data_IF_103175828525
#
_entry.id   IF_103175828525
#
_cell.length_a   1.000
_cell.length_b   1.000
_cell.length_c   1.000
_cell.angle_alpha   90.00
_cell.angle_beta   90.00
_cell.angle_gamma   90.00
#
_symmetry.space_group_name_H-M   'P 1'
#
loop_
_entity.id
_entity.type
_entity.pdbx_description
1 polymer ?
#
# COMPACT_ATOMS: atom_id res chain seq x y z
N UNK A 1 -15.22 -34.74 2.13
CA UNK A 1 -15.98 -33.52 3.16
C UNK A 1 -15.03 -32.77 3.24
N UNK A 2 -14.76 -31.99 1.96
CA UNK A 2 -13.85 -30.52 2.02
C UNK A 2 -14.45 -29.50 3.28
N UNK A 3 -13.92 -29.29 4.00
CA UNK A 3 -14.11 -28.16 4.95
C UNK A 3 -13.32 -27.32 4.37
N UNK A 4 -14.70 -26.07 3.87
CA UNK A 4 -13.57 -25.00 3.29
C UNK A 4 -13.75 -24.01 4.85
N UNK A 5 -12.34 -23.82 4.96
CA UNK A 5 -11.96 -23.16 5.62
C UNK A 5 -12.15 -21.41 5.11
N UNK A 6 -13.15 -21.02 6.00
CA UNK A 6 -13.34 -19.51 5.90
C UNK A 6 -12.11 -18.74 6.30
N UNK A 7 -11.54 -18.19 4.99
CA UNK A 7 -10.23 -17.67 5.22
C UNK A 7 -10.06 -16.26 6.24
N UNK A 8 -11.39 -15.74 6.06
CA UNK A 8 -11.72 -14.44 6.48
C UNK A 8 -13.50 -14.46 6.91
N UNK A 9 -14.00 -13.75 8.12
CA UNK A 9 -15.38 -13.45 8.88
C UNK A 9 -15.59 -11.97 9.09
N UNK A 10 -16.85 -11.85 9.14
CA UNK A 10 -17.13 -10.45 9.40
C UNK A 10 -16.11 -9.24 9.47
N UNK A 11 -15.75 -9.14 8.47
CA UNK A 11 -14.85 -7.99 7.50
C UNK A 11 -16.37 -6.93 7.22
N UNK A 12 -16.08 -5.38 8.08
CA UNK A 12 -16.23 -4.43 7.61
C UNK A 12 -15.51 -3.27 7.59
N UNK A 13 -15.41 -2.56 6.18
CA UNK A 13 -14.47 -1.64 6.07
C UNK A 13 -15.09 -0.49 5.23
N UNK A 14 -14.29 0.43 5.14
CA UNK A 14 -14.63 1.54 4.46
C UNK A 14 -13.52 2.38 4.02
N UNK A 15 -13.51 2.79 2.99
CA UNK A 15 -11.96 3.56 2.34
C UNK A 15 -12.99 4.71 1.84
N UNK A 16 -12.34 6.33 1.93
CA UNK A 16 -12.61 7.11 1.54
C UNK A 16 -11.82 7.74 1.05
N UNK A 17 -12.30 8.61 -0.19
CA UNK A 17 -11.39 9.38 -1.31
C UNK A 17 -10.20 10.03 -0.49
N UNK A 18 -9.21 10.04 -1.24
CA UNK A 18 -8.31 10.49 -0.59
C UNK A 18 -7.45 9.87 0.62
N UNK A 19 -8.05 9.06 1.17
CA UNK A 19 -8.11 7.77 2.69
C UNK A 19 -6.95 7.27 2.25
N UNK A 20 -5.98 6.77 3.13
CA UNK A 20 -5.63 5.51 3.10
C UNK A 20 -5.48 4.68 4.52
N UNK A 21 -6.35 3.45 4.09
CA UNK A 21 -6.36 2.29 5.13
C UNK A 21 -5.73 1.33 4.74
N UNK A 22 -4.91 1.06 6.01
CA UNK A 22 -4.20 0.03 5.66
C UNK A 22 -4.66 -1.38 6.54
N UNK A 23 -4.67 -2.40 6.07
CA UNK A 23 -4.87 -4.03 6.40
C UNK A 23 -3.08 -4.25 7.12
N UNK A 24 -3.00 -4.69 8.56
CA UNK A 24 -1.72 -5.17 9.22
C UNK A 24 -2.51 -6.55 9.58
N UNK A 25 -1.67 -7.53 9.87
CA UNK A 25 -2.01 -8.98 10.77
C UNK A 25 -0.59 -9.80 10.37
N UNK A 26 -0.70 -11.02 10.96
CA UNK A 26 0.72 -12.13 10.72
C UNK A 26 0.21 -12.71 9.31
N UNK A 27 0.88 -13.30 8.88
CA UNK A 27 0.99 -14.34 7.62
C UNK A 27 -0.18 -15.18 7.76
N UNK A 28 -0.82 -15.05 6.89
CA UNK A 28 -2.25 -16.31 6.49
C UNK A 28 -3.47 -15.23 7.32
N UNK A 29 -3.26 -14.39 7.77
CA UNK A 29 -4.35 -13.59 8.46
C UNK A 29 -5.76 -13.42 7.52
N UNK A 30 -5.48 -13.20 5.95
CA UNK A 30 -6.27 -12.87 5.01
C UNK A 30 -6.62 -11.61 4.32
N UNK A 31 -5.29 -10.80 4.97
CA UNK A 31 -5.53 -9.45 4.14
C UNK A 31 -5.04 -9.55 2.31
N UNK A 32 -4.40 -10.13 1.77
CA UNK A 32 -4.68 -10.12 0.48
C UNK A 32 -6.00 -10.74 -0.03
N UNK A 33 -6.58 -11.78 0.99
CA UNK A 33 -7.69 -12.57 0.38
C UNK A 33 -8.50 -11.08 0.43
N UNK A 34 -8.70 -10.37 1.06
CA UNK A 34 -9.59 -9.32 1.80
C UNK A 34 -9.38 -8.15 0.36
N UNK A 35 -8.28 -7.58 -0.04
CA UNK A 35 -8.17 -7.82 -0.95
C UNK A 35 -8.71 -7.85 -2.48
N UNK A 36 -8.52 -8.81 -2.60
CA UNK A 36 -9.49 -9.58 -3.71
C UNK A 36 -10.41 -9.93 -3.73
N UNK A 37 -11.08 -9.70 -2.38
CA UNK A 37 -12.71 -9.88 -2.69
C UNK A 37 -13.07 -7.99 -3.08
N UNK A 38 -12.68 -7.23 -2.21
CA UNK A 38 -12.41 -5.77 -2.64
C UNK A 38 -12.68 -5.49 -3.90
N UNK A 39 -11.70 -5.86 -4.86
CA UNK A 39 -11.29 -5.90 -6.05
C UNK A 39 -12.07 -6.64 -6.75
N UNK A 40 -13.25 -7.53 -6.88
CA UNK A 40 -14.14 -8.54 -7.18
C UNK A 40 -13.65 -9.11 -8.10
N UNK A 41 -12.74 -10.01 -7.43
CA UNK A 41 -10.98 -11.01 -7.66
C UNK A 41 -11.64 -12.26 -7.35
N UNK A 42 -11.82 -11.96 -6.06
CA UNK A 42 -12.54 -13.57 -5.31
C UNK A 42 -13.91 -13.03 -5.23
N UNK A 43 -15.01 -14.11 -5.17
CA UNK A 43 -16.34 -13.92 -4.72
C UNK A 43 -16.54 -13.69 -3.21
N UNK A 44 -17.57 -12.88 -2.62
CA UNK A 44 -17.39 -13.24 -1.14
C UNK A 44 -18.86 -14.66 -1.26
N UNK A 45 -18.43 -15.69 0.03
CA UNK A 45 -19.77 -16.45 0.44
C UNK A 45 -20.62 -15.86 0.60
N UNK A 46 -20.40 -14.47 1.79
CA UNK A 46 -21.24 -13.65 2.00
C UNK A 46 -21.03 -12.44 2.54
N UNK A 47 -21.80 -11.31 2.78
CA UNK A 47 -21.65 -10.17 2.45
C UNK A 47 -21.88 -9.14 1.12
N UNK A 48 -21.68 -8.23 1.01
CA UNK A 48 -21.46 -7.13 0.05
C UNK A 48 -20.32 -6.28 -0.45
N UNK A 49 -20.02 -6.41 -1.31
CA UNK A 49 -18.87 -5.24 -1.40
C UNK A 49 -19.67 -4.23 -2.29
N UNK A 50 -19.64 -3.18 -1.58
CA UNK A 50 -20.60 -1.85 -2.54
C UNK A 50 -19.90 -1.00 -2.48
N UNK A 51 -19.24 0.41 -3.10
CA UNK A 51 -19.14 1.34 -3.20
C UNK A 51 -19.04 2.18 -4.50
N UNK A 52 -18.51 3.49 -5.00
CA UNK A 52 -18.58 4.16 -6.07
C UNK A 52 -17.86 4.27 -7.07
N UNK A 53 -16.47 3.52 -6.26
CA UNK A 53 -15.39 3.16 -7.27
C UNK A 53 -15.52 2.26 -8.51
N UNK A 54 -15.36 3.22 -9.24
CA UNK A 54 -15.54 2.68 -10.60
C UNK A 54 -14.30 1.77 -11.58
N UNK A 55 -13.30 2.91 -11.14
CA UNK A 55 -11.89 2.51 -11.56
C UNK A 55 -11.14 2.21 -10.43
N UNK A 56 -10.95 0.52 -10.33
CA UNK A 56 -9.49 0.59 -9.31
C UNK A 56 -8.48 -0.43 -9.77
N UNK A 57 -7.52 -0.28 -9.28
CA UNK A 57 -6.36 -1.08 -9.44
C UNK A 57 -5.55 -1.50 -8.57
N UNK A 58 -4.52 -2.64 -8.85
CA UNK A 58 -4.00 -3.28 -7.82
C UNK A 58 -2.51 -3.46 -8.33
N UNK A 59 -2.05 -2.90 -7.55
CA UNK A 59 -0.56 -3.56 -7.57
C UNK A 59 0.02 -4.69 -6.59
N UNK A 60 0.14 -6.31 -6.79
CA UNK A 60 0.23 -7.06 -6.00
C UNK A 60 1.52 -7.24 -5.51
N UNK A 61 1.82 -8.29 -4.73
CA UNK A 61 3.30 -8.34 -3.94
C UNK A 61 4.24 -9.30 -4.54
N UNK A 62 3.63 -10.16 -5.93
CA UNK A 62 4.37 -10.40 -6.88
C UNK A 62 3.84 -10.74 -8.14
N UNK A 63 5.12 -10.13 -8.69
CA UNK A 63 4.49 -10.27 -10.24
C UNK A 63 5.49 -11.10 -11.14
N UNK A 64 4.88 -12.60 -11.36
CA UNK A 64 5.53 -13.54 -12.32
C UNK A 64 5.83 -12.52 -13.46
N UNK A 65 7.20 -12.45 -13.54
CA UNK A 65 7.43 -11.76 -14.74
C UNK A 65 8.88 -13.23 -15.20
N UNK A 66 9.02 -13.37 -17.14
CA UNK A 66 10.23 -13.92 -16.98
C UNK A 66 11.54 -12.62 -17.68
N UNK A 67 12.12 -12.66 -16.34
CA UNK A 67 13.05 -11.58 -16.60
C UNK A 67 14.50 -11.87 -17.91
N UNK A 68 14.24 -13.09 -18.02
CA UNK A 68 15.07 -13.32 -19.66
C UNK A 68 14.27 -12.71 -20.82
N UNK A 69 13.05 -12.29 -20.49
CA UNK A 69 12.50 -11.59 -21.56
C UNK A 69 12.83 -10.27 -22.02
N UNK A 70 13.28 -9.86 -22.89
CA UNK A 70 13.53 -8.38 -23.27
C UNK A 70 12.46 -7.50 -23.15
N UNK A 71 12.36 -7.01 -22.51
CA UNK A 71 10.88 -6.28 -22.10
C UNK A 71 11.05 -4.49 -21.49
N UNK A 72 10.88 -3.53 -22.21
CA UNK A 72 11.52 -2.41 -21.80
C UNK A 72 10.29 -1.93 -20.72
N UNK A 73 10.12 -0.74 -20.16
CA UNK A 73 9.39 -0.45 -18.90
C UNK A 73 7.92 -0.13 -20.48
N UNK A 74 8.39 0.83 -21.07
CA UNK A 74 7.09 1.33 -21.82
C UNK A 74 6.69 -0.03 -22.70
N UNK A 75 7.08 -1.31 -22.84
CA UNK A 75 6.27 -2.50 -23.51
C UNK A 75 5.14 -2.77 -22.17
N UNK A 76 6.00 -2.70 -20.99
CA UNK A 76 5.66 -3.51 -20.11
C UNK A 76 4.06 -2.72 -19.55
N UNK A 77 4.82 -1.54 -19.13
CA UNK A 77 3.16 -0.37 -19.39
C UNK A 77 1.59 -0.54 -20.45
N UNK A 78 2.50 -0.98 -21.50
CA UNK A 78 1.44 -1.42 -22.34
C UNK A 78 0.33 -2.79 -22.53
N UNK A 79 1.08 -3.41 -21.71
CA UNK A 79 0.75 -5.32 -21.74
C UNK A 79 -0.65 -4.88 -20.97
N UNK A 80 -1.55 -5.41 -21.63
CA UNK A 80 -2.78 -5.55 -20.68
C UNK A 80 -3.50 -4.27 -20.71
N UNK A 81 -2.68 -3.06 -20.49
CA UNK A 81 -3.89 -1.88 -21.00
C UNK A 81 -3.25 -1.32 -22.07
N UNK A 82 -4.60 -0.64 -22.66
CA UNK A 82 -4.92 0.20 -23.85
C UNK A 82 -4.08 1.63 -22.89
N UNK A 83 -3.13 1.90 -23.10
CA UNK A 83 -2.60 3.17 -22.51
C UNK A 83 -2.14 3.96 -23.40
N UNK A 84 -2.01 5.64 -23.74
CA UNK A 84 -1.61 6.28 -24.30
C UNK A 84 -0.34 6.49 -24.02
N UNK A 85 0.70 7.56 -25.18
CA UNK A 85 2.29 7.96 -24.73
C UNK A 85 1.89 8.73 -23.55
N UNK A 86 0.52 9.54 -23.77
CA UNK A 86 0.96 10.65 -22.68
C UNK A 86 0.43 10.12 -21.38
N UNK A 87 -0.15 8.69 -20.70
CA UNK A 87 -1.03 8.33 -19.98
C UNK A 87 0.08 7.40 -19.01
N UNK A 88 1.24 7.33 -20.11
CA UNK A 88 2.35 6.45 -19.93
C UNK A 88 3.67 7.59 -18.95
N UNK A 89 3.99 8.81 -19.87
CA UNK A 89 4.58 9.76 -19.33
C UNK A 89 3.97 10.54 -17.98
N UNK A 90 2.85 10.89 -18.18
CA UNK A 90 2.48 11.39 -16.86
C UNK A 90 2.51 10.33 -15.33
N UNK A 91 2.29 9.12 -15.72
CA UNK A 91 2.12 8.36 -14.68
C UNK A 91 3.82 8.02 -14.37
N UNK A 92 4.37 7.90 -15.27
CA UNK A 92 6.09 7.05 -14.74
C UNK A 92 6.43 8.97 -13.97
N UNK A 93 5.79 10.10 -14.87
CA UNK A 93 6.80 11.51 -13.96
C UNK A 93 6.54 11.06 -12.95
N UNK A 94 4.99 11.27 -12.42
CA UNK A 94 4.18 11.10 -11.00
C UNK A 94 5.00 10.26 -9.89
N UNK A 95 5.93 9.02 -10.78
CA UNK A 95 6.18 8.04 -9.75
C UNK A 95 7.57 8.31 -9.90
N UNK A 96 8.53 9.41 -10.59
CA UNK A 96 9.49 10.42 -10.78
C UNK A 96 10.69 8.84 -11.33
N UNK A 97 10.50 8.06 -12.21
CA UNK A 97 10.67 7.20 -13.18
C UNK A 97 10.52 7.21 -14.53
N UNK A 98 10.38 8.86 -15.14
CA UNK A 98 10.38 8.58 -16.69
C UNK A 98 11.45 8.58 -17.13
N UNK A 99 12.45 8.64 -16.90
CA UNK A 99 14.00 8.41 -17.14
C UNK A 99 14.09 7.34 -18.24
N UNK A 100 13.08 6.47 -17.40
CA UNK A 100 13.64 5.08 -17.16
C UNK A 100 12.71 4.41 -18.63
N UNK A 101 12.16 5.08 -19.56
CA UNK A 101 10.84 4.80 -19.63
C UNK A 101 11.13 3.74 -21.10
N UNK A 102 12.85 3.74 -21.51
CA UNK A 102 13.26 2.79 -22.32
C UNK A 102 13.83 1.59 -22.00
N UNK A 103 13.95 1.78 -20.57
CA UNK A 103 15.37 0.66 -19.68
C UNK A 103 14.59 -0.70 -20.31
N UNK A 104 15.24 -1.90 -19.91
CA UNK A 104 14.70 -2.95 -20.10
C UNK A 104 14.49 -3.35 -18.18
N UNK A 105 13.27 -3.76 -17.95
CA UNK A 105 12.42 -4.37 -16.48
C UNK A 105 13.72 -4.76 -16.33
N UNK A 106 14.75 -5.71 -16.42
CA UNK A 106 15.62 -6.68 -15.63
C UNK A 106 16.45 -6.54 -15.14
N UNK A 107 16.88 -4.56 -15.63
CA UNK A 107 17.97 -3.64 -15.53
C UNK A 107 17.57 -2.76 -14.29
N UNK A 108 16.65 -2.64 -14.07
CA UNK A 108 16.02 -1.45 -12.50
C UNK A 108 15.96 -2.28 -11.18
N UNK A 109 16.33 -1.65 -10.31
CA UNK A 109 16.86 -1.99 -9.15
C UNK A 109 14.98 -2.02 -8.56
N UNK A 110 14.72 -2.89 -6.99
CA UNK A 110 13.61 -3.21 -6.90
C UNK A 110 12.78 -1.81 -6.63
N UNK A 111 13.50 -0.86 -6.16
CA UNK A 111 12.39 0.50 -5.85
C UNK A 111 12.21 0.89 -7.38
N UNK A 112 12.62 0.97 -8.03
CA UNK A 112 12.62 1.58 -9.55
C UNK A 112 11.75 0.71 -10.17
N UNK A 113 11.37 -0.55 -9.89
CA UNK A 113 10.47 -1.92 -10.48
C UNK A 113 9.06 -1.08 -9.90
N UNK A 114 9.24 -1.06 -8.19
CA UNK A 114 7.87 -0.99 -7.89
C UNK A 114 7.12 0.16 -8.22
N UNK A 115 8.14 1.60 -8.25
CA UNK A 115 7.90 2.80 -9.04
C UNK A 115 7.21 2.65 -10.29
N UNK A 116 7.52 1.71 -11.12
CA UNK A 116 6.79 1.22 -12.60
C UNK A 116 5.64 0.85 -12.23
N UNK A 117 5.75 -0.07 -11.39
CA UNK A 117 4.73 -0.81 -10.79
C UNK A 117 2.83 -0.02 -10.24
N UNK A 118 3.25 0.82 -9.35
CA UNK A 118 2.77 1.95 -9.44
C UNK A 118 2.63 3.18 -10.19
N UNK A 119 3.02 3.22 -11.01
CA UNK A 119 2.94 4.02 -12.49
C UNK A 119 1.73 3.40 -13.31
N UNK A 120 2.03 2.60 -13.47
CA UNK A 120 0.83 1.27 -13.92
C UNK A 120 -0.27 1.16 -13.49
N UNK A 121 -0.17 1.22 -12.26
CA UNK A 121 -1.68 1.26 -11.75
C UNK A 121 -2.35 2.40 -11.53
N UNK A 122 -1.64 3.62 -11.52
CA UNK A 122 -2.57 5.32 -11.54
C UNK A 122 -2.57 6.02 -12.85
N UNK A 123 -1.90 4.91 -14.14
CA UNK A 123 -1.92 5.63 -15.32
C UNK A 123 -3.54 5.63 -15.71
N UNK A 124 -4.42 4.68 -15.37
CA UNK A 124 -5.89 5.37 -15.70
C UNK A 124 -6.65 6.18 -14.26
N UNK A 125 -6.11 6.87 -14.22
CA UNK A 125 -6.38 7.54 -12.70
C UNK A 125 -7.48 6.66 -11.73
N UNK A 126 -7.43 5.66 -10.82
CA UNK A 126 -8.36 5.18 -10.00
C UNK A 126 -8.69 5.74 -9.13
N UNK A 127 -10.08 5.05 -8.55
CA UNK A 127 -10.78 5.61 -7.24
C UNK A 127 -10.36 4.96 -6.11
N UNK A 128 -10.29 3.79 -6.25
CA UNK A 128 -9.22 2.57 -6.03
C UNK A 128 -7.95 1.99 -6.29
N UNK A 129 -7.10 2.64 -5.45
CA UNK A 129 -5.83 1.94 -5.98
C UNK A 129 -5.58 0.89 -4.07
N UNK A 130 -5.24 -0.34 -4.53
CA UNK A 130 -4.87 -1.29 -3.87
C UNK A 130 -3.00 -1.40 -3.88
N UNK A 131 -2.69 -1.81 -2.66
CA UNK A 131 -1.14 -1.72 -2.26
C UNK A 131 -0.70 -3.20 -1.66
N UNK A 132 -0.49 -4.52 -2.49
CA UNK A 132 0.01 -5.51 -1.65
C UNK A 132 1.48 -5.62 -1.06
N UNK A 133 2.34 -5.36 -0.21
CA UNK A 133 3.11 -5.30 0.61
C UNK A 133 4.01 -4.57 -0.69
N UNK A 134 3.99 -3.47 -0.83
CA UNK A 134 4.62 -2.56 -1.86
C UNK A 134 5.94 -1.83 -1.78
N UNK A 135 6.73 -2.29 -0.54
CA UNK A 135 7.94 -2.26 -0.01
C UNK A 135 8.64 -2.92 0.07
N UNK A 136 8.33 -4.39 -0.79
CA UNK A 136 9.11 -5.87 -0.26
C UNK A 136 10.29 -5.66 -1.35
N UNK A 137 11.71 -5.91 -0.86
CA UNK A 137 12.84 -6.01 -2.05
C UNK A 137 13.27 -4.37 -1.57
N UNK A 138 12.79 -3.29 -1.48
CA UNK A 138 13.68 -2.22 -1.43
C UNK A 138 14.35 -2.12 -0.90
N UNK A 139 15.21 -0.78 -0.50
CA UNK A 139 16.21 -0.66 0.75
C UNK A 139 15.50 0.60 1.44
N UNK A 140 16.09 0.56 2.60
CA UNK A 140 15.19 1.20 3.75
C UNK A 140 15.39 2.94 3.30
N UNK A 141 16.05 3.47 2.61
CA UNK A 141 15.93 4.76 2.24
C UNK A 141 14.42 5.05 0.84
N UNK A 142 14.57 3.72 0.25
CA UNK A 142 13.23 3.57 -1.07
C UNK A 142 12.55 3.24 -0.44
N UNK A 143 12.32 2.47 0.53
CA UNK A 143 10.72 2.60 1.61
C UNK A 143 10.85 3.74 1.70
N UNK A 144 11.18 4.87 2.21
CA UNK A 144 10.58 5.69 2.75
C UNK A 144 9.98 6.68 2.00
N UNK A 145 10.77 6.90 0.94
CA UNK A 145 10.62 7.39 -0.33
C UNK A 145 9.23 6.91 -1.54
N UNK A 146 9.04 5.63 -1.08
CA UNK A 146 7.79 4.83 -1.62
C UNK A 146 6.49 4.81 -0.88
N UNK A 147 6.86 5.32 0.39
CA UNK A 147 5.81 5.44 1.33
C UNK A 147 5.01 6.96 1.08
N UNK A 148 6.11 8.11 1.04
CA UNK A 148 5.78 9.16 0.92
C UNK A 148 5.34 9.87 -0.59
N UNK A 149 5.67 8.77 -1.62
CA UNK A 149 5.62 8.67 -2.93
C UNK A 149 3.43 8.22 -2.71
N UNK A 150 3.29 7.06 -2.24
CA UNK A 150 2.26 6.58 -1.61
C UNK A 150 1.17 7.36 -1.39
N UNK A 151 1.52 8.30 -0.52
CA UNK A 151 0.66 9.55 0.36
C UNK A 151 0.63 10.83 -0.59
N UNK A 152 1.57 11.29 -2.04
CA UNK A 152 1.24 11.98 -2.23
C UNK A 152 -0.13 11.53 -3.78
N UNK A 153 0.41 10.28 -3.86
CA UNK A 153 -0.47 9.87 -5.14
C UNK A 153 -1.87 10.22 -4.62
N UNK A 154 -2.17 9.85 -3.00
CA UNK A 154 -3.21 9.75 -2.73
C UNK A 154 -4.40 11.30 -2.55
N UNK A 155 -3.57 11.88 -2.07
CA UNK A 155 -3.58 13.24 -2.15
C UNK A 155 -3.80 13.78 -3.86
N UNK A 156 -3.07 13.99 -4.58
CA UNK A 156 -3.07 14.48 -6.02
C UNK A 156 -3.82 13.95 -7.02
N UNK A 157 -4.62 12.57 -6.93
CA UNK A 157 -5.45 11.70 -7.23
C UNK A 157 -6.61 11.86 -6.47
N UNK A 158 -7.15 12.23 -5.47
CA UNK A 158 -8.22 12.26 -5.12
C UNK A 158 -8.58 10.48 -4.78
N UNK A 159 -7.48 9.46 -4.69
CA UNK A 159 -7.90 8.37 -4.88
C UNK A 159 -7.81 7.64 -2.88
N UNK A 160 -8.78 6.84 -3.19
CA UNK A 160 -8.89 6.15 -1.95
C UNK A 160 -7.62 4.49 -1.86
N UNK A 161 -6.96 4.41 -1.07
CA UNK A 161 -5.54 3.58 -1.16
C UNK A 161 -5.94 2.64 0.41
N UNK A 162 -6.32 1.03 -0.56
CA UNK A 162 -5.66 0.22 0.58
C UNK A 162 -4.29 -0.36 0.23
N UNK A 163 -3.89 -0.02 1.47
CA UNK A 163 -2.55 -0.50 1.68
C UNK A 163 -2.52 -2.15 2.76
N UNK A 164 -1.57 -3.04 1.96
CA UNK A 164 -1.00 -3.62 2.95
C UNK A 164 0.27 -3.94 3.04
N UNK A 165 0.07 -3.96 4.84
CA UNK A 165 1.80 -4.05 5.32
C UNK A 165 2.49 -4.46 6.48
N UNK A 166 3.30 -5.13 6.88
CA UNK A 166 3.78 -5.05 8.34
C UNK A 166 5.05 -4.53 8.48
N UNK A 167 5.37 -3.44 7.91
CA UNK A 167 5.58 -2.68 8.64
C UNK A 167 5.00 -1.11 9.42
N UNK A 168 5.31 -1.23 10.43
CA UNK A 168 3.96 -0.43 11.53
C UNK A 168 4.92 1.28 11.76
N UNK A 169 6.00 0.93 11.27
CA UNK A 169 7.16 2.54 11.27
C UNK A 169 6.33 3.44 10.42
N UNK A 170 6.17 2.74 8.95
CA UNK A 170 5.55 3.34 8.22
C UNK A 170 3.75 3.54 8.19
N UNK A 171 3.32 2.50 8.56
CA UNK A 171 2.00 2.34 9.18
C UNK A 171 1.31 3.80 9.83
N UNK A 172 2.13 3.99 10.59
CA UNK A 172 2.15 5.12 11.71
C UNK A 172 1.92 6.32 11.36
N UNK A 173 3.21 6.56 10.45
CA UNK A 173 3.20 8.02 9.60
C UNK A 173 2.63 8.43 8.50
N UNK A 174 1.59 7.28 7.63
CA UNK A 174 1.79 7.49 6.07
C UNK A 174 0.09 7.06 6.35
N UNK A 175 -0.61 6.59 7.21
CA UNK A 175 -2.19 5.70 7.33
C UNK A 175 -2.82 6.67 7.90
N UNK A 176 -4.08 6.73 7.67
CA UNK A 176 -5.06 7.25 8.25
C UNK A 176 -5.93 6.53 9.26
N UNK A 177 -6.15 5.06 8.90
CA UNK A 177 -7.01 4.53 9.29
C UNK A 177 -6.18 2.83 9.21
N UNK A 178 -5.98 2.28 10.15
CA UNK A 178 -5.04 0.83 10.77
C UNK A 178 -6.54 -0.26 10.73
N UNK A 179 -6.29 -1.02 10.54
CA UNK A 179 -7.13 -2.64 10.47
C UNK A 179 -6.26 -3.65 10.85
N UNK A 180 -6.40 -4.30 12.10
CA UNK A 180 -5.70 -5.33 12.34
C UNK A 180 -6.40 -6.02 11.90
N UNK A 181 -5.84 -7.64 11.29
CA UNK A 181 -6.61 -8.53 10.67
C UNK A 181 -6.09 -9.83 11.39
N UNK A 182 -7.01 -10.86 11.57
CA UNK A 182 -6.70 -12.49 12.17
C UNK A 182 -7.91 -12.79 11.90
N UNK A 183 -8.19 -13.44 10.52
CA UNK A 183 -9.40 -13.82 10.50
C UNK A 183 -10.70 -13.69 10.42
N UNK A 184 -10.59 -12.45 10.94
CA UNK A 184 -11.68 -11.36 11.22
C UNK A 184 -10.95 -9.90 11.86
N UNK A 185 -11.18 -9.04 12.03
CA UNK A 185 -10.83 -7.51 12.57
C UNK A 185 -10.71 -7.75 14.00
N UNK A 186 -9.71 -7.35 14.55
CA UNK A 186 -9.39 -7.71 15.88
C UNK A 186 -9.32 -6.48 16.46
N UNK A 187 -8.77 -5.80 15.64
CA UNK A 187 -8.61 -3.72 16.32
C UNK A 187 -8.57 -3.23 15.14
N UNK A 188 -9.32 -2.03 15.23
CA UNK A 188 -9.09 -0.97 14.05
C UNK A 188 -8.94 0.17 14.94
N UNK A 189 -8.89 1.33 14.09
CA UNK A 189 -8.87 3.16 14.73
C UNK A 189 -7.44 3.84 13.71
N UNK A 190 -7.39 4.79 14.64
CA UNK A 190 -6.22 5.56 13.85
C UNK A 190 -4.89 4.69 14.26
N UNK A 191 -3.83 5.14 13.73
CA UNK A 191 -2.56 4.30 14.05
C UNK A 191 -2.22 4.21 15.56
N UNK A 192 -2.41 5.67 16.26
CA UNK A 192 -2.44 5.52 17.62
C UNK A 192 -2.77 4.91 18.61
N UNK A 193 -3.92 4.72 18.14
CA UNK A 193 -5.11 3.63 18.84
C UNK A 193 -5.04 2.25 18.96
N UNK A 194 -4.53 2.13 17.41
CA UNK A 194 -4.18 0.70 17.76
C UNK A 194 -2.95 0.00 18.00
N UNK A 195 -2.05 0.46 18.23
CA UNK A 195 -0.67 0.81 18.50
C UNK A 195 -0.93 -0.16 20.63
N UNK A 196 -1.97 1.02 21.36
CA UNK A 196 -2.58 0.75 22.37
C UNK A 196 -3.52 0.11 22.87
N UNK A 197 -4.10 -1.22 21.73
CA UNK A 197 -5.16 -1.99 22.01
C UNK A 197 -3.82 -3.04 22.54
N UNK A 198 -5.04 -3.79 23.12
CA UNK A 198 -4.62 -4.62 24.00
C UNK A 198 -4.44 -6.45 23.26
N UNK A 199 -5.56 -6.30 21.41
CA UNK A 199 -5.64 -7.32 21.10
C UNK A 199 -4.11 -7.04 20.17
N UNK A 200 -3.91 -6.11 19.51
CA UNK A 200 -2.75 -5.33 18.63
C UNK A 200 -1.43 -5.91 19.34
N UNK A 201 -1.32 -5.60 21.02
CA UNK A 201 -0.04 -5.97 21.47
C UNK A 201 0.17 -7.94 21.61
N UNK A 202 -1.11 -8.54 21.67
CA UNK A 202 -1.27 -9.68 21.52
C UNK A 202 -0.66 -10.31 20.36
N UNK A 203 -0.93 -9.52 19.16
CA UNK A 203 -0.52 -10.01 17.65
C UNK A 203 0.79 -10.31 17.91
N UNK A 204 1.35 -8.75 18.01
CA UNK A 204 2.60 -8.52 17.51
C UNK A 204 3.47 -8.00 18.65
N UNK A 205 3.00 -8.85 20.09
CA UNK A 205 4.36 -8.32 21.29
C UNK A 205 4.56 -6.88 21.18
N UNK A 206 4.90 -6.64 23.05
CA UNK A 206 4.69 -5.48 23.60
C UNK A 206 6.40 -4.90 23.07
N UNK A 207 7.31 -5.22 22.69
CA UNK A 207 8.46 -4.70 21.89
C UNK A 207 7.85 -3.73 20.74
N UNK A 208 7.14 -4.03 19.92
CA UNK A 208 6.51 -3.29 18.89
C UNK A 208 6.33 -2.26 19.29
N UNK A 209 5.42 -2.40 20.38
CA UNK A 209 4.37 -1.03 20.81
C UNK A 209 5.24 0.20 21.32
N UNK A 210 6.47 -0.66 22.56
CA UNK A 210 6.92 0.52 22.97
C UNK A 210 7.81 1.36 22.44
N UNK A 211 8.52 0.99 21.22
CA UNK A 211 9.23 1.53 20.29
C UNK A 211 8.53 2.34 19.27
N UNK A 212 7.38 1.91 18.75
CA UNK A 212 6.41 2.94 18.28
C UNK A 212 5.83 4.17 19.12
N UNK A 213 5.78 3.97 20.09
CA UNK A 213 5.17 5.39 21.14
C UNK A 213 6.47 5.89 21.25
N UNK A 214 7.56 5.24 21.14
CA UNK A 214 8.60 6.56 21.12
C UNK A 214 8.52 7.51 19.95
N UNK A 215 8.31 7.19 19.16
CA UNK A 215 8.42 8.16 17.74
C UNK A 215 7.15 9.25 17.65
N UNK A 216 6.27 8.74 18.55
CA UNK A 216 5.45 10.38 18.65
C UNK A 216 5.63 11.38 19.12
N UNK A 217 7.13 11.23 20.05
CA UNK A 217 7.00 12.53 20.92
C UNK A 217 8.71 13.13 20.45
N UNK A 218 8.49 13.10 19.17
CA UNK A 218 10.01 13.74 18.70
C UNK A 218 9.51 14.99 17.59
N UNK A 219 8.02 15.40 17.18
CA UNK A 219 8.09 16.18 15.90
C UNK A 219 7.48 17.26 16.84
N UNK A 220 7.82 18.22 18.22
CA UNK A 220 7.15 19.14 18.54
C UNK A 220 8.08 20.74 18.66
N UNK A 221 9.56 20.31 18.14
CA UNK A 221 10.34 21.22 17.75
C UNK A 221 10.73 21.87 16.12
N UNK A 222 10.54 22.94 16.35
CA UNK A 222 10.91 23.83 15.22
C UNK A 222 12.80 24.06 15.29
N UNK A 223 13.24 23.40 14.18
CA UNK A 223 14.99 24.10 13.92
C UNK A 223 14.95 25.80 13.83
N UNK A 224 15.70 26.65 14.74
CA UNK A 224 15.81 27.50 14.04
C UNK A 224 17.32 27.31 13.24
N UNK A 225 17.49 28.67 12.19
CA UNK A 225 18.38 28.88 11.55
C UNK A 225 19.88 29.12 11.76
N UNK A 226 19.63 29.13 13.25
CA UNK A 226 20.84 29.20 13.74
C UNK A 226 21.48 28.00 14.74
N UNK A 227 19.74 26.99 14.54
CA UNK A 227 20.87 25.48 14.94
C UNK A 227 20.05 25.41 16.87
N UNK A 228 19.52 26.65 17.25
CA UNK A 228 19.03 26.59 18.70
C UNK A 228 17.61 25.67 18.40
N UNK A 229 17.65 24.78 19.70
CA UNK A 229 15.80 24.63 19.95
C UNK A 229 14.92 25.77 20.63
N UNK A 230 13.72 25.60 20.01
CA UNK A 230 12.89 26.36 20.57
C UNK A 230 11.83 25.40 21.36
N UNK A 231 11.54 25.32 22.26
CA UNK A 231 10.52 24.75 23.08
C UNK A 231 8.95 25.56 22.56
#
# INVERSE_FOLDING_TARGET
>A
MCIRDRLVRGISLEINQGEIVTLIGPNGSGKTTTAKMILNILNTDEGLVTGKARKMAYVPQKINIDWTMPLRVIDFMKITNSLNNTQITESLSMTGVDELLYNQIHSLSGGEFQRVLIARAIAKKPDLLVLDEPVQGVDFNGEIALYNLIKEISVNLNCGILLISHDMHFVMSTTDHVICLNGHICCSGSPSNVVKNPEYIKLFGQHNSETLSYYQHHHDHSHNHDGSISK
#
